data_IF_781683291513
#
_entry.id   IF_781683291513
#
_cell.length_a   1.000
_cell.length_b   1.000
_cell.length_c   1.000
_cell.angle_alpha   90.00
_cell.angle_beta   90.00
_cell.angle_gamma   90.00
#
_symmetry.space_group_name_H-M   'P 1'
#
loop_
_entity.id
_entity.type
_entity.pdbx_description
1 polymer ?
#
# COMPACT_ATOMS: atom_id res chain seq x y z
N UNK A 1 18.48 -25.68 -22.29
CA UNK A 1 19.85 -25.69 -21.11
C UNK A 1 19.30 -25.65 -19.70
N UNK A 2 19.97 -26.32 -19.03
CA UNK A 2 19.62 -26.34 -17.55
C UNK A 2 19.58 -24.60 -16.95
N UNK A 3 19.45 -23.75 -16.12
CA UNK A 3 19.26 -22.49 -15.90
C UNK A 3 20.70 -23.08 -14.75
N UNK A 4 21.55 -22.44 -14.55
CA UNK A 4 22.42 -22.16 -13.71
C UNK A 4 22.09 -21.94 -12.36
N UNK A 5 21.95 -22.22 -11.11
CA UNK A 5 21.77 -21.93 -9.99
C UNK A 5 22.66 -21.89 -8.28
N UNK A 6 22.21 -20.92 -7.56
CA UNK A 6 23.11 -21.20 -6.31
C UNK A 6 22.31 -22.03 -5.30
N UNK A 7 22.85 -22.80 -4.79
CA UNK A 7 21.79 -23.10 -3.64
C UNK A 7 22.25 -22.83 -2.30
N UNK A 8 20.92 -21.77 -2.29
CA UNK A 8 21.19 -21.30 -0.84
C UNK A 8 20.42 -21.71 0.26
N UNK A 9 21.39 -22.38 1.21
CA UNK A 9 20.81 -22.98 2.36
C UNK A 9 19.41 -22.26 3.41
N UNK A 10 18.36 -23.15 3.93
CA UNK A 10 17.20 -22.57 4.07
C UNK A 10 17.12 -21.89 5.54
N UNK A 11 18.80 -22.78 5.96
CA UNK A 11 18.87 -22.39 7.34
C UNK A 11 18.93 -20.81 7.58
N UNK A 12 20.02 -20.35 6.79
CA UNK A 12 20.36 -18.98 6.59
C UNK A 12 18.74 -17.81 6.91
N UNK A 13 17.93 -18.25 6.90
CA UNK A 13 16.86 -17.69 7.15
C UNK A 13 16.02 -17.83 8.65
N UNK A 14 16.89 -18.72 9.54
CA UNK A 14 16.69 -19.25 11.10
C UNK A 14 17.25 -17.86 11.83
N UNK A 15 16.41 -17.36 12.14
CA UNK A 15 16.41 -15.83 12.47
C UNK A 15 16.47 -15.44 14.12
N UNK A 16 16.40 -16.95 14.76
CA UNK A 16 16.41 -17.01 16.59
C UNK A 16 17.97 -17.69 16.67
N UNK A 17 18.38 -18.37 15.65
CA UNK A 17 19.58 -18.65 15.67
C UNK A 17 21.14 -18.34 15.17
N UNK A 18 22.18 -18.55 15.27
CA UNK A 18 23.41 -18.56 15.05
C UNK A 18 23.67 -19.03 13.35
N UNK A 19 22.54 -19.64 12.47
CA UNK A 19 22.58 -19.76 11.64
C UNK A 19 22.40 -18.89 10.56
N UNK A 20 21.58 -17.72 10.97
CA UNK A 20 20.79 -16.63 10.48
C UNK A 20 21.75 -15.89 9.67
N UNK A 21 21.26 -15.63 8.37
CA UNK A 21 22.18 -14.70 7.56
C UNK A 21 21.73 -13.33 7.70
N UNK A 22 22.28 -11.97 7.90
CA UNK A 22 22.08 -10.81 7.34
C UNK A 22 21.84 -10.71 5.75
N UNK A 23 21.40 -9.42 5.29
CA UNK A 23 21.62 -8.88 4.07
C UNK A 23 22.61 -9.16 3.17
N UNK A 24 24.16 -8.65 3.52
CA UNK A 24 25.31 -8.63 3.25
C UNK A 24 25.68 -9.56 3.40
N UNK A 25 25.41 -10.51 4.09
CA UNK A 25 26.37 -12.26 3.92
C UNK A 25 25.31 -13.04 3.18
N UNK A 26 23.76 -12.98 3.23
CA UNK A 26 23.61 -13.36 1.76
C UNK A 26 23.87 -13.08 0.79
N UNK A 27 23.77 -11.86 0.10
CA UNK A 27 24.59 -11.56 -1.34
C UNK A 27 25.55 -11.34 -1.00
N UNK A 28 26.96 -11.57 -0.59
CA UNK A 28 28.24 -12.59 -0.44
C UNK A 28 28.16 -14.01 -1.13
N UNK A 29 27.26 -14.61 -0.53
CA UNK A 29 27.37 -15.76 -0.29
C UNK A 29 26.84 -16.07 -1.80
N UNK A 30 26.00 -15.65 -2.43
CA UNK A 30 25.19 -15.20 -3.75
C UNK A 30 26.21 -14.86 -4.69
N UNK A 31 26.66 -14.22 -4.46
CA UNK A 31 28.05 -13.89 -5.46
C UNK A 31 28.96 -15.06 -5.62
N UNK A 32 29.54 -15.81 -4.64
CA UNK A 32 30.90 -16.29 -4.42
C UNK A 32 29.94 -18.09 -5.08
N UNK A 33 29.03 -18.14 -4.89
CA UNK A 33 28.11 -19.21 -5.35
C UNK A 33 27.83 -19.10 -7.09
N UNK A 34 27.97 -18.07 -7.59
CA UNK A 34 28.28 -17.65 -9.22
C UNK A 34 29.53 -17.49 -9.61
N UNK A 35 30.50 -17.06 -8.67
CA UNK A 35 31.94 -16.80 -9.50
C UNK A 35 32.35 -18.47 -9.18
N UNK A 36 32.33 -19.42 -9.31
CA UNK A 36 32.36 -21.32 -9.20
C UNK A 36 33.53 -21.14 -10.49
N UNK A 37 34.56 -22.18 -10.07
CA UNK A 37 35.31 -22.94 -11.59
C UNK A 37 34.54 -23.19 -12.31
N UNK A 38 34.32 -23.67 -13.51
CA UNK A 38 33.81 -24.43 -14.56
C UNK A 38 34.01 -26.16 -14.07
N UNK A 39 35.22 -25.47 -13.65
CA UNK A 39 35.52 -27.75 -13.57
C UNK A 39 35.58 -27.94 -11.85
N UNK A 40 35.02 -26.95 -11.07
CA UNK A 40 34.53 -27.43 -9.38
C UNK A 40 33.55 -26.23 -8.77
N UNK A 41 32.50 -26.26 -9.07
CA UNK A 41 30.93 -25.71 -8.88
C UNK A 41 31.58 -25.54 -7.15
N UNK A 42 32.45 -25.53 -6.09
CA UNK A 42 32.27 -25.66 -4.88
C UNK A 42 33.56 -24.81 -4.81
N UNK A 43 34.23 -24.44 -5.35
CA UNK A 43 35.77 -23.74 -5.17
C UNK A 43 35.46 -22.20 -5.89
N UNK A 44 35.67 -21.25 -5.34
CA UNK A 44 35.94 -19.58 -6.16
C UNK A 44 37.09 -19.62 -5.39
N UNK A 45 37.91 -18.70 -6.67
CA UNK A 45 39.09 -18.22 -6.31
C UNK A 45 38.71 -16.25 -6.73
N UNK A 46 39.03 -15.86 -5.30
CA UNK A 46 38.26 -14.05 -5.42
C UNK A 46 39.40 -13.19 -4.73
N UNK A 47 39.14 -12.18 -4.44
CA UNK A 47 39.65 -11.36 -3.81
C UNK A 47 38.40 -10.06 -3.33
N UNK A 48 38.89 -9.27 -1.93
CA UNK A 48 38.04 -8.42 -1.65
C UNK A 48 37.35 -7.61 -2.34
N UNK A 49 38.68 -7.13 -3.20
CA UNK A 49 38.71 -5.82 -4.07
C UNK A 49 37.48 -5.78 -5.14
N UNK A 50 38.03 -7.47 -5.88
CA UNK A 50 37.05 -7.99 -6.96
C UNK A 50 35.42 -8.47 -6.10
N UNK A 51 35.32 -8.96 -5.19
CA UNK A 51 33.86 -8.76 -4.87
C UNK A 51 33.42 -7.76 -4.63
N UNK A 52 34.31 -6.59 -3.74
CA UNK A 52 33.69 -5.47 -3.46
C UNK A 52 33.13 -4.72 -5.43
N UNK A 53 33.90 -4.84 -6.37
CA UNK A 53 33.83 -4.44 -7.12
C UNK A 53 32.18 -5.03 -7.71
N UNK A 54 32.10 -6.22 -7.59
CA UNK A 54 30.72 -6.74 -8.22
C UNK A 54 29.69 -6.27 -7.33
N UNK A 55 29.59 -6.22 -6.17
CA UNK A 55 28.80 -6.29 -5.21
C UNK A 55 28.47 -4.57 -5.13
N UNK A 56 29.15 -3.65 -5.03
CA UNK A 56 29.07 -2.56 -4.41
C UNK A 56 28.21 -2.05 -3.77
N UNK A 57 28.62 -2.45 -2.20
CA UNK A 57 27.61 -2.59 -0.46
C UNK A 57 27.55 -0.70 -0.80
N UNK A 58 28.46 -0.26 -0.73
CA UNK A 58 28.53 1.65 -1.07
C UNK A 58 29.48 1.81 -2.06
N UNK A 59 28.79 2.67 -3.13
CA UNK A 59 29.40 3.19 -4.32
C UNK A 59 30.06 4.29 -3.91
N UNK A 60 29.54 4.79 -2.92
CA UNK A 60 30.49 6.11 -2.59
C UNK A 60 31.91 6.13 -1.72
N UNK A 61 32.07 5.16 -0.45
CA UNK A 61 32.54 4.90 -0.13
C UNK A 61 33.55 3.29 -0.45
N UNK A 62 33.96 3.28 -1.21
CA UNK A 62 34.61 1.66 -1.43
C UNK A 62 35.87 1.32 -0.28
N UNK A 63 36.10 1.89 0.83
CA UNK A 63 36.61 1.41 1.79
C UNK A 63 35.63 0.71 2.92
N UNK A 64 34.44 1.40 3.32
CA UNK A 64 33.61 1.07 3.67
C UNK A 64 32.19 -0.20 2.89
N UNK A 65 32.46 0.01 1.62
CA UNK A 65 32.17 -1.18 1.12
C UNK A 65 33.01 -2.50 1.40
N UNK A 66 34.33 -2.38 1.28
CA UNK A 66 35.28 -3.60 1.21
C UNK A 66 35.40 -3.93 2.70
N UNK A 67 35.13 -3.28 3.78
CA UNK A 67 34.47 -3.75 5.17
C UNK A 67 33.58 -4.76 5.09
N UNK A 68 32.50 -4.14 4.73
CA UNK A 68 30.89 -4.95 4.57
C UNK A 68 31.23 -6.48 3.94
N UNK A 69 32.23 -6.43 3.22
CA UNK A 69 32.21 -7.41 2.71
C UNK A 69 33.53 -8.14 3.43
N UNK A 70 34.61 -8.05 3.73
CA UNK A 70 35.63 -8.76 4.66
C UNK A 70 34.46 -9.20 5.96
N UNK A 71 33.71 -8.62 6.57
CA UNK A 71 32.55 -8.91 7.70
C UNK A 71 32.12 -9.89 7.49
N UNK A 72 31.50 -9.85 5.96
CA UNK A 72 30.41 -10.69 5.25
C UNK A 72 31.24 -12.19 5.47
N UNK A 73 32.30 -12.42 4.92
CA UNK A 73 32.99 -13.46 4.44
C UNK A 73 33.60 -14.05 5.71
N UNK A 74 34.16 -13.57 6.87
CA UNK A 74 34.45 -13.93 7.82
C UNK A 74 33.29 -14.34 8.62
N UNK A 75 31.75 -13.97 9.17
CA UNK A 75 30.87 -14.30 9.26
C UNK A 75 30.04 -15.62 8.94
N UNK A 76 30.37 -15.08 7.44
CA UNK A 76 29.93 -16.66 6.52
C UNK A 76 30.45 -18.42 7.23
N UNK A 77 31.73 -18.11 7.51
CA UNK A 77 32.74 -18.86 7.49
C UNK A 77 32.90 -19.28 9.02
N UNK A 78 32.77 -18.28 10.31
CA UNK A 78 32.37 -18.14 11.51
C UNK A 78 30.95 -19.46 12.02
N UNK A 79 29.97 -19.43 10.88
CA UNK A 79 28.69 -19.47 10.89
C UNK A 79 29.04 -21.12 10.06
N UNK A 80 30.17 -21.51 9.40
CA UNK A 80 30.29 -22.82 8.78
C UNK A 80 29.70 -23.05 7.25
N UNK A 81 28.87 -21.98 6.96
CA UNK A 81 28.61 -21.77 5.49
C UNK A 81 29.73 -21.83 4.27
N UNK A 82 31.04 -21.09 4.60
CA UNK A 82 32.33 -21.32 3.78
C UNK A 82 33.63 -21.81 4.74
N UNK A 83 34.29 -22.04 3.51
CA UNK A 83 35.42 -22.35 4.23
C UNK A 83 36.71 -21.69 3.46
N UNK A 84 37.26 -20.63 4.02
CA UNK A 84 38.40 -19.84 3.82
C UNK A 84 40.17 -20.37 3.81
N UNK A 85 40.75 -20.22 2.95
CA UNK A 85 42.02 -20.34 2.78
C UNK A 85 42.50 -19.39 2.14
N UNK A 86 43.46 -18.83 2.78
CA UNK A 86 44.13 -17.57 2.27
C UNK A 86 45.64 -17.60 2.53
N UNK A 87 46.99 -17.88 1.54
CA UNK A 87 48.17 -17.57 1.55
C UNK A 87 48.67 -16.73 2.37
N UNK A 88 48.35 -15.67 2.69
CA UNK A 88 49.09 -14.58 3.38
C UNK A 88 48.59 -14.51 5.30
N UNK A 89 49.82 -14.34 6.06
CA UNK A 89 49.32 -14.17 7.61
C UNK A 89 48.42 -13.06 7.91
N UNK A 90 47.51 -12.65 6.91
CA UNK A 90 46.76 -11.47 7.39
C UNK A 90 45.86 -11.49 6.11
N UNK A 91 44.39 -11.04 6.02
CA UNK A 91 43.44 -10.97 5.27
C UNK A 91 43.59 -9.65 5.06
N UNK A 92 44.37 -9.23 3.69
CA UNK A 92 44.46 -7.53 3.01
C UNK A 92 43.21 -7.84 2.10
N UNK A 93 43.43 -6.56 1.80
CA UNK A 93 42.08 -6.21 0.80
C UNK A 93 42.23 -7.15 -0.92
N UNK A 94 43.22 -7.20 -1.19
CA UNK A 94 43.88 -7.70 -2.45
C UNK A 94 44.64 -9.38 -2.45
N UNK A 95 44.70 -9.92 -0.83
CA UNK A 95 44.91 -10.79 -0.92
C UNK A 95 44.40 -11.92 -2.03
N UNK A 96 44.48 -12.92 -2.45
CA UNK A 96 43.71 -14.22 -2.83
C UNK A 96 43.06 -14.66 -1.94
N UNK A 97 42.37 -15.11 -1.95
CA UNK A 97 40.98 -16.10 -1.21
C UNK A 97 40.36 -17.15 -1.89
N UNK A 98 40.82 -18.75 -1.79
CA UNK A 98 40.25 -19.84 -2.33
C UNK A 98 39.25 -19.97 -1.02
N UNK A 99 37.83 -19.54 -1.46
CA UNK A 99 36.47 -20.19 -0.80
C UNK A 99 35.99 -21.58 -1.60
N UNK A 100 35.59 -22.28 -0.59
CA UNK A 100 34.84 -23.69 -0.65
C UNK A 100 33.88 -23.30 -0.12
N UNK A 101 33.02 -23.96 -1.02
CA UNK A 101 31.34 -23.54 -0.43
C UNK A 101 30.63 -25.09 -0.47
N UNK A 102 29.62 -25.30 0.41
CA UNK A 102 29.36 -26.88 1.09
C UNK A 102 28.57 -27.24 -0.59
N UNK A 103 28.75 -28.50 -0.78
CA UNK A 103 27.69 -29.30 -1.78
C UNK A 103 26.67 -29.78 -1.05
N UNK A 104 25.56 -30.01 -1.78
CA UNK A 104 24.55 -29.85 -1.48
C UNK A 104 24.12 -31.18 -0.79
N UNK A 105 25.09 -32.08 -0.86
CA UNK A 105 24.89 -33.21 0.12
C UNK A 105 25.12 -33.05 1.60
N UNK A 106 26.21 -31.93 1.93
CA UNK A 106 26.50 -31.62 3.10
C UNK A 106 25.66 -31.40 3.83
N UNK A 107 25.60 -32.82 5.16
CA UNK A 107 24.70 -33.09 6.25
C UNK A 107 24.62 -31.52 7.10
N UNK A 108 25.74 -30.93 7.62
CA UNK A 108 25.26 -29.52 8.23
C UNK A 108 24.80 -28.47 7.76
N UNK A 109 24.97 -28.28 6.89
CA UNK A 109 24.66 -27.04 6.13
C UNK A 109 23.18 -27.57 5.63
N UNK A 110 22.76 -28.59 4.52
CA UNK A 110 21.65 -28.85 4.05
C UNK A 110 20.23 -29.65 4.82
N UNK A 111 21.38 -31.12 4.99
CA UNK A 111 20.30 -31.46 5.33
C UNK A 111 19.89 -31.95 6.94
N UNK A 112 20.88 -31.37 7.99
CA UNK A 112 20.20 -31.34 9.08
C UNK A 112 18.96 -30.15 9.42
N UNK A 113 17.84 -30.76 10.00
CA UNK A 113 17.24 -29.40 10.52
C UNK A 113 17.62 -28.29 11.41
N UNK A 114 17.22 -26.84 11.59
CA UNK A 114 17.73 -26.15 12.26
C UNK A 114 15.53 -25.79 12.78
N UNK A 115 15.17 -25.35 13.88
CA UNK A 115 14.17 -24.78 14.80
C UNK A 115 14.17 -23.47 14.43
N UNK A 116 13.55 -22.30 14.27
CA UNK A 116 13.41 -21.18 14.43
C UNK A 116 11.94 -20.49 14.69
N UNK A 117 11.67 -19.71 15.28
CA UNK A 117 9.56 -19.63 15.38
C UNK A 117 9.06 -20.37 15.60
N UNK A 118 8.07 -21.02 14.06
CA UNK A 118 7.43 -22.07 14.41
C UNK A 118 8.05 -23.32 13.39
N UNK A 119 8.84 -22.83 12.24
CA UNK A 119 9.50 -23.52 11.28
C UNK A 119 10.58 -24.45 11.59
N UNK A 120 11.03 -25.52 10.78
CA UNK A 120 11.62 -26.02 10.54
C UNK A 120 12.93 -25.57 9.00
N UNK A 121 13.87 -25.66 9.90
CA UNK A 121 15.23 -24.72 8.05
C UNK A 121 15.72 -26.29 7.91
N UNK A 122 15.63 -26.25 6.50
CA UNK A 122 16.63 -27.81 5.64
C UNK A 122 15.95 -27.48 4.39
N UNK A 123 17.21 -28.06 3.59
CA UNK A 123 17.20 -27.98 2.66
C UNK A 123 17.88 -26.70 1.84
N UNK A 124 17.81 -26.67 0.51
CA UNK A 124 18.26 -25.53 0.33
C UNK A 124 17.18 -24.59 -0.99
N UNK A 125 17.48 -23.48 -1.31
CA UNK A 125 16.56 -22.84 -2.62
C UNK A 125 17.56 -23.00 -3.34
N UNK A 126 16.87 -23.00 -4.27
CA UNK A 126 17.66 -22.53 -6.21
C UNK A 126 17.32 -21.22 -6.05
N UNK A 127 18.61 -20.68 -6.28
CA UNK A 127 18.50 -19.48 -6.61
C UNK A 127 19.21 -18.98 -8.29
N UNK A 128 18.45 -18.46 -8.73
CA UNK A 128 19.08 -17.88 -10.40
C UNK A 128 19.19 -16.76 -10.41
N UNK A 129 20.59 -16.29 -11.33
CA UNK A 129 20.41 -14.88 -12.05
C UNK A 129 19.42 -13.85 -12.40
N UNK A 130 18.58 -14.44 -13.03
CA UNK A 130 17.00 -13.74 -13.09
C UNK A 130 16.39 -13.51 -12.01
N UNK A 131 16.89 -13.88 -10.52
CA UNK A 131 16.02 -13.72 -9.58
C UNK A 131 16.99 -12.30 -8.98
N UNK A 132 17.97 -12.09 -9.09
CA UNK A 132 18.85 -11.39 -8.28
C UNK A 132 18.67 -10.03 -9.35
N UNK A 133 18.73 -10.46 -10.63
CA UNK A 133 18.31 -8.84 -11.78
C UNK A 133 17.19 -8.14 -12.01
N UNK A 134 16.13 -9.24 -11.67
CA UNK A 134 14.84 -8.96 -11.19
C UNK A 134 14.80 -7.77 -9.91
N UNK A 135 15.54 -7.80 -8.71
CA UNK A 135 15.44 -7.23 -7.37
C UNK A 135 16.06 -6.21 -7.69
N UNK A 136 16.22 -4.94 -7.38
CA UNK A 136 16.25 -3.75 -6.84
C UNK A 136 17.00 -2.78 -5.56
N UNK A 137 16.83 -4.09 -4.66
CA UNK A 137 17.34 -4.07 -3.39
C UNK A 137 17.82 -5.57 -3.18
N UNK A 138 18.50 -5.29 -2.21
CA UNK A 138 19.05 -6.53 -1.03
C UNK A 138 17.89 -7.12 -0.79
N UNK A 139 16.96 -6.15 0.36
CA UNK A 139 15.44 -6.94 0.86
C UNK A 139 14.83 -7.49 -0.28
N UNK A 140 14.68 -6.96 -1.15
CA UNK A 140 13.54 -7.19 -2.30
C UNK A 140 14.02 -9.15 -2.87
N UNK A 141 15.55 -9.10 -3.17
CA UNK A 141 16.14 -10.20 -3.47
C UNK A 141 15.90 -11.33 -2.39
N UNK A 142 16.22 -11.06 -1.25
CA UNK A 142 15.85 -11.70 0.29
C UNK A 142 14.61 -12.35 0.41
N UNK A 143 13.43 -11.17 0.19
CA UNK A 143 11.62 -11.20 -0.11
C UNK A 143 11.82 -12.56 -0.79
N UNK A 144 12.53 -12.44 -2.46
CA UNK A 144 12.00 -13.55 -3.34
C UNK A 144 12.84 -15.14 -2.76
N UNK A 145 13.99 -15.18 -2.87
CA UNK A 145 14.20 -16.44 -2.13
C UNK A 145 13.37 -16.96 -0.98
N UNK A 146 13.16 -16.36 0.25
CA UNK A 146 12.21 -16.80 0.92
C UNK A 146 10.57 -16.77 0.88
N UNK A 147 10.53 -16.25 -0.05
CA UNK A 147 8.73 -16.70 -0.45
C UNK A 147 8.98 -18.10 -1.51
N UNK A 148 9.92 -18.16 -2.20
CA UNK A 148 10.53 -19.33 -3.08
C UNK A 148 10.87 -20.53 -2.04
N UNK A 149 11.44 -20.51 -1.34
CA UNK A 149 11.15 -21.31 -0.04
C UNK A 149 10.18 -21.96 0.50
N UNK A 150 9.10 -21.00 0.92
CA UNK A 150 7.79 -21.35 1.46
C UNK A 150 7.20 -21.55 1.01
N UNK A 151 6.64 -21.21 -0.38
CA UNK A 151 6.01 -21.86 -1.55
C UNK A 151 6.19 -23.06 -1.57
N UNK A 152 7.77 -23.56 -2.18
CA UNK A 152 7.68 -25.28 -2.24
C UNK A 152 7.51 -25.96 -0.67
N UNK A 153 8.30 -25.64 0.56
CA UNK A 153 8.05 -26.66 1.56
C UNK A 153 6.93 -27.41 2.10
N UNK A 154 6.07 -26.40 1.03
CA UNK A 154 4.59 -27.52 2.00
C UNK A 154 3.53 -28.06 0.29
N UNK A 155 4.52 -28.31 -0.36
CA UNK A 155 3.87 -29.35 -1.68
C UNK A 155 3.35 -30.43 -1.56
N UNK A 156 3.33 -31.20 -0.56
CA UNK A 156 2.17 -32.43 0.05
C UNK A 156 1.24 -31.80 0.95
N UNK A 157 1.39 -30.41 0.47
CA UNK A 157 -0.15 -30.19 1.02
C UNK A 157 -0.28 -28.92 0.68
N UNK A 158 -1.25 -28.84 -0.52
CA UNK A 158 -1.52 -27.40 -1.32
C UNK A 158 -2.27 -26.01 -0.97
N UNK A 159 -2.22 -26.04 0.82
CA UNK A 159 -3.07 -25.65 1.61
C UNK A 159 -1.80 -25.16 2.62
N UNK A 160 -2.00 -23.68 2.53
CA UNK A 160 -1.57 -23.26 4.08
C UNK A 160 0.58 -22.93 3.74
N UNK A 161 0.93 -22.05 3.23
CA UNK A 161 2.62 -21.32 3.97
C UNK A 161 1.65 -20.17 4.20
N UNK A 162 2.35 -19.20 4.74
CA UNK A 162 1.27 -18.11 5.32
C UNK A 162 2.56 -17.48 6.32
N UNK A 163 2.82 -16.68 5.80
CA UNK A 163 4.01 -15.93 6.42
C UNK A 163 3.41 -14.31 6.81
N UNK A 164 3.73 -14.59 8.59
CA UNK A 164 3.26 -13.18 8.78
C UNK A 164 3.69 -11.93 8.42
N UNK A 165 3.52 -10.63 9.16
CA UNK A 165 4.64 -9.68 9.54
C UNK A 165 5.52 -9.40 10.61
N UNK A 166 5.10 -10.05 11.62
CA UNK A 166 5.90 -10.81 12.41
C UNK A 166 7.45 -11.24 12.40
N UNK A 167 7.14 -12.45 11.33
CA UNK A 167 7.89 -13.56 10.48
C UNK A 167 8.87 -12.52 9.63
N UNK A 168 8.28 -11.85 8.79
CA UNK A 168 8.94 -10.60 7.95
C UNK A 168 10.02 -9.99 8.73
N UNK A 169 9.65 -9.09 9.80
CA UNK A 169 10.38 -8.12 10.83
C UNK A 169 11.32 -9.47 11.29
N UNK A 170 11.02 -10.49 11.25
CA UNK A 170 12.90 -11.46 11.43
C UNK A 170 13.48 -11.59 10.51
N UNK A 171 12.91 -12.25 9.30
CA UNK A 171 13.90 -12.57 8.59
C UNK A 171 14.25 -11.39 7.92
N UNK A 172 13.78 -10.51 7.95
CA UNK A 172 14.57 -9.04 7.04
C UNK A 172 15.38 -8.20 8.10
N UNK A 173 14.94 -8.52 9.48
CA UNK A 173 15.57 -8.25 10.49
C UNK A 173 15.36 -6.23 10.64
N UNK A 174 14.45 -5.95 10.68
CA UNK A 174 13.50 -4.64 10.73
C UNK A 174 12.60 -4.27 11.41
N UNK A 175 11.94 -3.13 11.69
CA UNK A 175 10.93 -3.04 12.29
C UNK A 175 9.50 -3.37 11.76
N UNK A 176 8.22 -3.60 11.85
CA UNK A 176 6.95 -3.78 11.29
C UNK A 176 6.61 -3.08 10.43
N UNK A 177 6.68 -1.48 10.46
CA UNK A 177 6.56 -0.86 9.09
C UNK A 177 7.34 -1.03 7.96
N UNK A 178 8.73 -1.08 8.67
CA UNK A 178 9.97 -1.14 7.36
C UNK A 178 9.48 -2.55 6.49
N UNK A 179 8.84 -3.61 7.42
CA UNK A 179 8.84 -4.82 6.74
C UNK A 179 7.84 -4.78 6.07
N UNK A 180 6.19 -4.12 6.46
CA UNK A 180 5.06 -3.43 5.46
C UNK A 180 5.52 -2.82 4.33
N UNK A 181 6.67 -1.84 4.28
CA UNK A 181 6.89 -1.27 3.19
C UNK A 181 7.56 -1.73 2.49
N UNK A 182 8.47 -2.96 2.73
CA UNK A 182 9.16 -3.56 1.57
C UNK A 182 8.57 -4.01 0.90
N UNK A 183 7.54 -5.46 1.83
CA UNK A 183 6.90 -5.92 1.08
C UNK A 183 5.86 -5.61 0.17
N UNK A 184 5.35 -4.29 0.39
CA UNK A 184 4.56 -3.77 -0.37
C UNK A 184 5.04 -3.17 -1.71
N UNK A 185 6.39 -2.69 -1.79
CA UNK A 185 7.35 -2.62 -2.59
C UNK A 185 7.46 -3.50 -3.47
N UNK A 186 7.97 -4.65 -2.72
CA UNK A 186 7.78 -5.97 -4.25
C UNK A 186 6.65 -6.51 -4.84
N UNK A 187 5.01 -6.04 -3.85
CA UNK A 187 4.00 -6.41 -5.01
C UNK A 187 4.15 -5.46 -5.51
N UNK A 188 4.37 -4.00 -5.53
CA UNK A 188 4.05 -2.90 -6.67
C UNK A 188 4.89 -2.82 -7.61
N UNK A 189 6.37 -3.79 -7.32
CA UNK A 189 8.00 -4.18 -8.88
C UNK A 189 7.26 -5.44 -9.27
N UNK A 190 5.97 -5.86 -8.63
CA UNK A 190 5.60 -7.38 -9.71
C UNK A 190 6.49 -8.28 -9.41
N UNK A 191 7.22 -7.94 -8.59
CA UNK A 191 8.25 -9.23 -7.89
C UNK A 191 7.22 -10.79 -7.13
N UNK A 192 6.28 -10.03 -6.49
CA UNK A 192 5.19 -10.78 -5.39
C UNK A 192 4.18 -10.78 -5.88
N UNK A 193 3.47 -11.69 -5.41
CA UNK A 193 1.75 -11.16 -5.22
C UNK A 193 1.21 -11.38 -4.34
N UNK A 194 0.93 -10.82 -3.09
CA UNK A 194 0.36 -10.64 -1.68
C UNK A 194 -1.33 -11.43 -1.47
N UNK A 195 -1.54 -12.39 -1.38
CA UNK A 195 -3.13 -12.86 -1.24
C UNK A 195 -3.29 -12.47 0.16
N UNK A 196 -4.53 -11.63 0.42
CA UNK A 196 -4.52 -11.39 2.16
C UNK A 196 -5.66 -12.32 2.63
N UNK A 197 -5.32 -12.70 3.89
CA UNK A 197 -6.06 -13.91 4.18
C UNK A 197 -7.50 -13.12 4.62
N UNK A 198 -8.02 -14.24 5.01
CA UNK A 198 -9.54 -13.69 4.81
C UNK A 198 -10.04 -13.01 6.58
N UNK A 199 -11.05 -12.23 6.58
CA UNK A 199 -11.64 -12.13 8.29
C UNK A 199 -12.63 -13.00 8.93
N UNK A 200 -12.10 -13.55 10.19
CA UNK A 200 -13.17 -14.49 10.98
C UNK A 200 -12.80 -13.59 12.10
N UNK A 201 -14.02 -14.76 12.72
CA UNK A 201 -14.23 -14.10 14.52
C UNK A 201 -13.64 -15.12 15.27
N UNK A 202 -12.53 -14.58 15.82
CA UNK A 202 -12.40 -16.00 17.09
C UNK A 202 -13.68 -15.92 18.11
N UNK A 203 -13.51 -17.26 18.81
CA UNK A 203 -14.22 -17.89 20.05
C UNK A 203 -14.61 -16.57 21.29
N UNK A 204 -13.94 -15.53 21.28
CA UNK A 204 -14.03 -13.96 21.88
C UNK A 204 -14.62 -13.04 21.28
N UNK A 205 -15.16 -13.45 20.49
CA UNK A 205 -15.97 -11.98 19.50
C UNK A 205 -15.09 -11.14 18.52
N UNK A 206 -13.21 -11.17 18.64
CA UNK A 206 -12.34 -10.85 17.93
C UNK A 206 -12.35 -10.74 16.62
N UNK A 207 -12.78 -9.27 15.85
CA UNK A 207 -12.30 -9.90 14.35
C UNK A 207 -10.60 -9.87 14.21
N UNK A 208 -10.23 -10.88 13.70
CA UNK A 208 -8.71 -11.68 13.40
C UNK A 208 -8.92 -11.58 11.74
N UNK A 209 -7.52 -11.32 11.14
CA UNK A 209 -6.95 -11.63 9.96
C UNK A 209 -6.37 -12.87 9.72
N UNK A 210 -6.99 -13.85 8.97
CA UNK A 210 -5.52 -14.55 8.46
C UNK A 210 -4.72 -14.56 7.94
N UNK A 211 -3.40 -14.96 8.32
CA UNK A 211 -1.95 -14.48 7.68
C UNK A 211 -2.15 -14.94 6.06
N UNK A 212 -1.49 -13.52 5.82
CA UNK A 212 -1.37 -13.47 4.42
C UNK A 212 -0.43 -14.52 3.48
N UNK A 213 -0.37 -14.99 2.84
CA UNK A 213 0.47 -15.94 1.48
C UNK A 213 0.62 -14.74 0.56
N UNK A 214 2.04 -15.60 0.13
CA UNK A 214 2.87 -14.53 -1.00
C UNK A 214 3.43 -15.57 -1.89
N UNK A 215 2.95 -15.50 -3.88
CA UNK A 215 3.72 -15.93 -4.45
C UNK A 215 4.91 -15.49 -5.18
N UNK A 216 5.73 -15.79 -5.94
CA UNK A 216 6.70 -15.52 -6.68
C UNK A 216 5.84 -14.94 -8.26
N UNK A 217 5.86 -13.76 -8.86
CA UNK A 217 4.99 -13.40 -9.94
C UNK A 217 6.08 -14.60 -11.12
N UNK A 218 5.55 -15.14 -11.74
CA UNK A 218 6.01 -15.72 -13.05
C UNK A 218 5.17 -14.51 -13.82
N UNK A 219 6.54 -14.03 -14.99
CA UNK A 219 5.78 -13.49 -16.53
C UNK A 219 5.11 -14.06 -16.98
N UNK A 220 4.50 -15.47 -17.06
CA UNK A 220 3.15 -15.81 -17.56
C UNK A 220 2.15 -15.01 -16.38
N UNK A 221 0.69 -14.29 -17.54
CA UNK A 221 -0.31 -13.63 -17.03
C UNK A 221 -1.09 -14.15 -16.30
N UNK A 222 -0.93 -14.39 -15.06
CA UNK A 222 -2.01 -14.48 -14.21
C UNK A 222 -2.10 -13.80 -13.39
N UNK A 223 -2.95 -12.99 -13.98
CA UNK A 223 -3.67 -11.53 -13.04
C UNK A 223 -4.96 -12.76 -12.33
N UNK A 224 -3.88 -12.93 -10.95
CA UNK A 224 -4.72 -13.34 -10.15
C UNK A 224 -4.68 -12.75 -8.96
N UNK A 225 -4.70 -11.05 -9.47
CA UNK A 225 -4.82 -10.54 -8.18
C UNK A 225 -6.11 -10.85 -8.25
N UNK A 226 -7.18 -10.50 -6.44
CA UNK A 226 -8.62 -10.83 -6.82
C UNK A 226 -9.20 -9.95 -7.38
N UNK A 227 -9.33 -10.22 -8.59
CA UNK A 227 -10.26 -9.54 -9.98
C UNK A 227 -11.46 -9.63 -9.35
N UNK A 228 -11.73 -10.37 -8.65
CA UNK A 228 -13.57 -10.86 -8.14
C UNK A 228 -13.55 -9.64 -7.37
N UNK A 229 -12.87 -9.25 -6.40
CA UNK A 229 -13.07 -8.87 -5.07
C UNK A 229 -13.08 -6.82 -5.61
N UNK A 230 -12.16 -6.74 -6.26
CA UNK A 230 -11.75 -5.42 -6.49
C UNK A 230 -12.53 -4.89 -7.91
N UNK A 231 -12.85 -6.15 -8.65
CA UNK A 231 -13.84 -5.90 -9.64
C UNK A 231 -15.51 -6.11 -9.10
N UNK A 232 -15.78 -6.66 -8.55
CA UNK A 232 -17.25 -6.65 -8.30
C UNK A 232 -17.45 -5.25 -7.13
N UNK A 233 -16.09 -4.69 -6.22
CA UNK A 233 -15.89 -3.63 -5.53
C UNK A 233 -16.18 -2.29 -6.37
N UNK A 234 -15.92 -2.35 -7.71
CA UNK A 234 -15.70 -1.22 -9.19
C UNK A 234 -17.18 -1.13 -9.35
N UNK A 235 -17.43 -2.52 -9.49
CA UNK A 235 -19.12 -3.18 -10.30
C UNK A 235 -20.15 -2.94 -9.59
N UNK A 236 -20.04 -2.65 -8.04
CA UNK A 236 -20.77 -2.50 -7.26
C UNK A 236 -20.60 -0.85 -7.05
N UNK A 237 -19.53 0.08 -7.02
CA UNK A 237 -19.52 1.47 -7.21
C UNK A 237 -20.45 1.71 -8.30
N UNK A 238 -19.87 1.26 -9.19
CA UNK A 238 -20.63 1.61 -10.44
C UNK A 238 -22.47 1.66 -11.02
N UNK A 239 -22.89 0.38 -10.13
CA UNK A 239 -23.98 0.58 -9.82
C UNK A 239 -24.70 1.54 -8.97
N UNK A 240 -23.79 1.50 -8.15
CA UNK A 240 -24.25 2.61 -7.13
C UNK A 240 -24.47 4.06 -7.50
N UNK A 241 -23.50 4.11 -8.41
CA UNK A 241 -23.25 5.43 -9.17
C UNK A 241 -24.59 6.05 -10.21
N UNK A 242 -24.24 4.41 -10.81
CA UNK A 242 -26.17 4.84 -12.32
C UNK A 242 -27.20 4.56 -11.35
N UNK A 243 -27.10 4.82 -10.14
CA UNK A 243 -28.52 4.26 -9.43
C UNK A 243 -28.70 5.88 -8.57
N UNK A 244 -27.47 6.29 -8.55
CA UNK A 244 -27.55 7.36 -7.43
C UNK A 244 -27.84 9.02 -8.09
N UNK A 245 -29.10 9.60 -7.66
CA UNK A 245 -29.66 10.65 -8.41
C UNK A 245 -28.80 11.75 -7.82
N UNK A 246 -27.57 11.74 -6.65
CA UNK A 246 -27.08 12.85 -6.77
C UNK A 246 -25.79 12.89 -7.27
N UNK A 247 -25.74 14.47 -8.06
CA UNK A 247 -25.30 15.07 -9.02
C UNK A 247 -24.13 16.21 -8.76
N UNK A 248 -24.22 16.17 -7.57
CA UNK A 248 -22.90 17.39 -6.43
C UNK A 248 -21.37 16.21 -6.49
N UNK A 249 -20.64 17.01 -7.13
CA UNK A 249 -19.26 16.52 -6.56
C UNK A 249 -19.13 16.22 -5.30
N UNK A 250 -18.67 14.88 -5.60
CA UNK A 250 -18.23 14.19 -4.09
C UNK A 250 -17.15 12.83 -4.26
N UNK A 251 -16.71 12.32 -3.31
CA UNK A 251 -15.69 11.27 -2.86
C UNK A 251 -16.61 9.87 -2.50
N UNK A 252 -17.56 10.04 -2.33
CA UNK A 252 -18.29 8.23 -1.70
C UNK A 252 -18.18 8.07 -2.23
N UNK A 253 -18.30 8.06 -3.57
CA UNK A 253 -18.42 6.14 -4.49
C UNK A 253 -16.74 6.66 -5.15
N UNK A 254 -15.92 6.86 -4.71
CA UNK A 254 -14.16 7.36 -5.26
C UNK A 254 -13.69 6.08 -4.39
N UNK A 255 -12.89 5.35 -5.14
CA UNK A 255 -11.91 4.20 -4.06
C UNK A 255 -10.76 5.36 -3.72
N UNK A 256 -10.27 5.07 -2.36
CA UNK A 256 -9.08 5.37 -2.08
C UNK A 256 -8.96 6.77 -1.52
N UNK A 257 -10.19 7.89 -1.75
CA UNK A 257 -10.07 9.15 -1.43
C UNK A 257 -10.29 9.07 0.02
N UNK A 258 -9.88 10.72 0.16
CA UNK A 258 -9.98 11.47 1.48
C UNK A 258 -11.49 11.55 1.48
N UNK A 259 -12.22 11.46 2.39
CA UNK A 259 -13.52 12.26 2.62
C UNK A 259 -13.13 13.74 3.39
N UNK A 260 -13.73 14.84 3.13
CA UNK A 260 -13.35 16.55 3.66
C UNK A 260 -14.93 16.85 4.15
N UNK A 261 -14.95 17.83 4.19
CA UNK A 261 -16.08 18.56 4.65
C UNK A 261 -17.49 18.82 4.10
N UNK A 262 -16.97 19.05 2.71
CA UNK A 262 -18.07 18.92 1.41
C UNK A 262 -18.76 17.92 1.48
N UNK A 263 -17.75 16.67 1.35
CA UNK A 263 -18.63 15.60 1.61
C UNK A 263 -19.64 14.75 2.33
N UNK A 264 -19.19 15.74 3.61
CA UNK A 264 -20.19 15.26 5.24
C UNK A 264 -21.06 15.85 4.68
N UNK A 265 -21.18 17.24 4.46
CA UNK A 265 -21.82 18.24 3.86
C UNK A 265 -23.27 17.82 3.12
N UNK A 266 -22.88 17.22 1.96
CA UNK A 266 -23.71 16.76 0.62
C UNK A 266 -24.36 15.04 1.29
N UNK A 267 -23.75 14.88 2.30
CA UNK A 267 -23.88 13.15 3.15
C UNK A 267 -25.67 13.68 3.86
N UNK A 268 -25.22 14.78 4.83
CA UNK A 268 -26.32 15.71 5.47
C UNK A 268 -27.76 15.87 4.72
N UNK A 269 -27.24 16.71 3.50
CA UNK A 269 -28.17 17.02 3.15
C UNK A 269 -28.48 16.52 1.43
N UNK A 270 -28.03 15.69 0.90
CA UNK A 270 -28.56 14.47 -0.23
C UNK A 270 -29.99 14.28 0.51
N UNK A 271 -31.11 13.99 -0.67
CA UNK A 271 -32.17 13.14 -0.57
C UNK A 271 -31.94 11.68 -0.95
N UNK A 272 -31.01 11.39 -1.60
CA UNK A 272 -30.66 10.02 -2.10
C UNK A 272 -30.22 9.31 -1.31
N UNK A 273 -30.90 7.90 -1.11
CA UNK A 273 -30.74 7.13 -0.05
C UNK A 273 -29.80 6.09 -0.40
N UNK A 274 -29.41 6.39 -1.38
CA UNK A 274 -28.16 4.82 -2.12
C UNK A 274 -26.74 5.46 -1.80
N UNK A 275 -26.74 7.24 -1.90
CA UNK A 275 -25.45 7.65 -0.84
C UNK A 275 -25.69 7.26 0.18
N UNK A 276 -26.45 8.04 0.65
CA UNK A 276 -26.64 7.65 2.52
C UNK A 276 -26.47 6.46 2.76
N UNK A 277 -26.87 5.06 2.09
CA UNK A 277 -26.37 3.80 2.77
C UNK A 277 -25.37 3.83 2.46
N UNK A 278 -24.56 3.94 1.27
CA UNK A 278 -23.12 3.88 0.84
C UNK A 278 -21.98 4.60 1.90
N UNK A 279 -22.47 6.07 1.99
CA UNK A 279 -21.58 6.81 2.45
C UNK A 279 -21.41 6.21 4.07
N UNK A 280 -22.88 5.89 4.73
CA UNK A 280 -22.79 5.32 6.08
C UNK A 280 -22.22 4.10 6.03
N UNK A 281 -22.03 3.23 5.38
CA UNK A 281 -21.55 1.81 5.50
C UNK A 281 -19.48 1.96 5.78
N UNK A 282 -19.26 3.16 4.79
CA UNK A 282 -17.81 4.04 4.33
C UNK A 282 -17.38 4.65 5.75
N UNK A 283 -18.71 5.24 6.34
CA UNK A 283 -18.01 5.97 7.97
C UNK A 283 -18.24 5.33 8.93
N UNK A 284 -18.73 4.26 8.70
CA UNK A 284 -18.61 3.21 9.49
C UNK A 284 -17.22 2.40 9.48
N UNK A 285 -16.75 2.57 7.86
CA UNK A 285 -15.33 1.39 8.10
C UNK A 285 -14.37 2.16 8.80
N UNK A 286 -14.40 3.66 8.29
CA UNK A 286 -13.15 4.55 8.86
C UNK A 286 -13.51 4.78 10.63
N UNK A 287 -14.41 4.78 10.89
CA UNK A 287 -14.60 5.04 12.32
C UNK A 287 -14.50 3.71 13.71
N UNK A 288 -14.21 2.79 12.61
CA UNK A 288 -13.46 1.07 13.25
C UNK A 288 -12.46 1.47 13.70
N UNK A 289 -11.69 2.43 13.58
CA UNK A 289 -10.17 3.18 14.08
C UNK A 289 -10.89 3.98 14.72
N UNK A 290 -9.82 4.17 16.06
CA UNK A 290 -9.97 5.05 16.73
C UNK A 290 -9.44 6.53 16.18
N UNK A 291 -8.66 6.51 15.68
CA UNK A 291 -7.81 7.99 15.30
C UNK A 291 -9.36 7.92 14.07
N UNK A 292 -9.53 6.93 13.08
CA UNK A 292 -10.18 7.30 11.98
C UNK A 292 -12.08 8.45 12.78
N UNK A 293 -12.47 7.73 13.84
CA UNK A 293 -13.63 7.86 14.44
C UNK A 293 -13.62 9.72 14.65
N UNK A 294 -12.51 9.95 15.46
CA UNK A 294 -11.59 11.48 15.83
C UNK A 294 -12.07 12.12 14.41
N UNK A 295 -11.50 12.26 13.41
CA UNK A 295 -11.64 12.58 11.79
C UNK A 295 -13.18 12.64 11.43
N UNK A 296 -13.79 11.80 11.49
CA UNK A 296 -15.02 11.55 11.02
C UNK A 296 -16.04 12.65 12.58
N UNK A 297 -16.14 12.36 13.77
CA UNK A 297 -16.76 13.05 14.24
C UNK A 297 -16.14 14.67 13.87
N UNK A 298 -15.11 14.89 13.74
CA UNK A 298 -14.75 16.63 13.35
C UNK A 298 -15.37 17.34 12.02
N UNK A 299 -15.17 16.46 11.33
CA UNK A 299 -15.97 16.56 9.69
C UNK A 299 -17.75 16.64 9.97
N UNK A 300 -18.12 16.08 10.88
CA UNK A 300 -19.57 15.80 11.13
C UNK A 300 -20.03 17.39 11.69
N UNK A 301 -18.92 17.69 12.78
CA UNK A 301 -19.80 18.60 13.29
C UNK A 301 -19.26 20.03 12.70
N UNK A 302 -18.37 20.13 11.83
CA UNK A 302 -18.37 21.34 10.97
C UNK A 302 -18.80 21.44 9.70
N UNK A 303 -19.64 20.31 8.89
CA UNK A 303 -20.72 20.19 8.15
C UNK A 303 -22.20 20.53 8.79
N UNK A 304 -22.43 20.03 9.90
CA UNK A 304 -23.43 20.51 10.90
C UNK A 304 -23.57 21.84 11.27
N UNK A 305 -22.28 22.55 11.85
CA UNK A 305 -22.22 23.85 11.61
C UNK A 305 -22.62 24.90 11.10
N UNK A 306 -21.82 24.31 9.54
CA UNK A 306 -22.33 25.20 8.01
C UNK A 306 -24.04 24.93 7.66
N UNK A 307 -24.50 23.85 8.09
CA UNK A 307 -25.85 23.49 7.60
C UNK A 307 -26.69 24.44 8.51
N UNK A 308 -26.40 25.00 9.74
CA UNK A 308 -26.83 25.40 10.88
C UNK A 308 -26.79 26.98 11.09
N UNK A 309 -25.75 27.56 10.18
CA UNK A 309 -25.61 29.08 9.50
C UNK A 309 -26.31 29.41 8.59
N UNK A 310 -26.47 28.42 7.15
CA UNK A 310 -27.17 28.49 5.79
C UNK A 310 -28.55 28.71 6.28
N UNK A 311 -28.99 27.77 7.11
CA UNK A 311 -30.52 27.51 7.48
C UNK A 311 -30.80 29.25 8.49
N UNK A 312 -29.44 29.86 9.35
CA UNK A 312 -30.35 30.67 10.40
C UNK A 312 -30.21 32.17 9.21
N UNK A 313 -29.08 32.29 8.01
CA UNK A 313 -29.26 33.47 7.11
C UNK A 313 -30.50 32.92 6.34
N UNK A 314 -31.08 31.89 5.74
CA UNK A 314 -32.20 31.54 5.15
C UNK A 314 -33.55 32.10 5.95
N UNK A 315 -33.44 31.84 7.03
CA UNK A 315 -34.25 32.76 7.39
C UNK A 315 -34.60 33.79 7.77
N UNK A 316 -33.66 34.68 8.00
CA UNK A 316 -33.39 35.87 8.07
C UNK A 316 -33.34 36.85 6.96
N UNK A 317 -32.98 36.15 5.87
CA UNK A 317 -33.66 36.33 4.29
C UNK A 317 -35.01 36.97 4.24
N UNK A 318 -35.55 35.77 4.85
CA UNK A 318 -37.00 35.06 4.39
C UNK A 318 -37.89 36.32 5.11
N UNK A 319 -37.43 36.53 6.59
CA UNK A 319 -37.80 37.50 7.61
C UNK A 319 -37.87 39.23 6.81
N UNK A 320 -36.76 39.33 6.25
CA UNK A 320 -36.72 40.45 5.82
C UNK A 320 -37.49 40.72 4.08
N UNK A 321 -37.39 39.62 3.38
CA UNK A 321 -38.70 38.90 2.03
C UNK A 321 -40.19 39.82 2.77
N UNK A 322 -40.25 39.03 3.77
CA UNK A 322 -41.70 39.14 4.23
C UNK A 322 -41.75 40.40 4.70
N UNK A 323 -40.88 41.06 5.31
CA UNK A 323 -40.92 42.65 5.95
C UNK A 323 -41.16 43.72 4.46
N UNK A 324 -40.28 43.12 3.31
CA UNK A 324 -40.38 44.15 2.26
C UNK A 324 -41.72 44.14 1.90
N UNK A 325 -42.38 42.85 1.67
CA UNK A 325 -43.69 42.49 1.20
C UNK A 325 -44.69 43.01 1.77
N UNK A 326 -44.59 43.34 3.06
CA UNK A 326 -45.90 43.91 3.89
C UNK A 326 -45.69 45.35 3.63
N UNK A 327 -44.26 45.88 3.75
CA UNK A 327 -44.87 47.27 3.96
C UNK A 327 -45.14 47.75 1.98
N UNK A 328 -44.88 46.37 1.04
CA UNK A 328 -45.35 46.78 -0.37
C UNK A 328 -46.80 46.67 -0.26
N UNK A 329 -47.50 45.87 0.65
CA UNK A 329 -49.14 45.75 0.43
C UNK A 329 -49.17 47.00 1.34
N UNK A 330 -48.98 47.75 2.06
CA UNK A 330 -49.47 48.44 3.00
C UNK A 330 -49.20 50.16 2.36
N UNK A 331 -48.11 50.45 1.52
CA UNK A 331 -48.07 51.14 0.32
C UNK A 331 -49.37 51.28 -0.61
N UNK A 332 -49.78 50.00 -1.12
CA UNK A 332 -50.36 49.38 -1.82
C UNK A 332 -52.08 49.89 -1.23
N UNK A 333 -52.10 49.79 -0.09
CA UNK A 333 -53.52 49.97 0.31
C UNK A 333 -53.66 51.80 0.65
N UNK A 334 -52.32 52.13 1.16
CA UNK A 334 -52.44 53.63 1.30
C UNK A 334 -53.10 54.81 -0.34
N UNK A 335 -52.16 54.04 -1.28
CA UNK A 335 -52.61 54.38 -2.48
C UNK A 335 -54.09 53.72 -3.21
N UNK A 336 -54.62 52.87 -2.52
CA UNK A 336 -55.96 53.00 -2.88
C UNK A 336 -56.95 54.43 -2.06
N UNK A 337 -56.41 53.93 -0.59
CA UNK A 337 -57.46 55.05 0.16
C UNK A 337 -57.12 56.18 -0.48
N UNK A 338 -55.92 56.67 -1.23
CA UNK A 338 -55.69 58.05 -1.47
C UNK A 338 -56.37 58.42 -3.23
N UNK A 339 -56.59 57.43 -3.82
CA UNK A 339 -57.26 57.68 -4.95
C UNK A 339 -58.08 58.69 -5.40
N UNK A 340 -58.05 59.90 -5.48
CA UNK A 340 -58.94 60.78 -5.63
C UNK A 340 -60.07 60.52 -6.93
N UNK A 341 -61.43 60.38 -6.52
CA UNK A 341 -62.61 60.05 -7.24
C UNK A 341 -62.59 61.25 -8.84
N UNK A 342 -62.24 61.16 -9.26
CA UNK A 342 -61.80 61.99 -10.84
C UNK A 342 -62.74 60.99 -11.63
N UNK A 343 -64.40 61.46 -11.39
CA UNK A 343 -64.81 61.10 -12.71
C UNK A 343 -64.90 62.01 -13.37
N UNK A 344 -64.16 62.29 -15.21
CA UNK A 344 -64.68 63.21 -15.90
C UNK A 344 -66.71 63.27 -16.28
N UNK A 345 -67.01 64.35 -15.46
CA UNK A 345 -68.39 64.63 -15.90
C UNK A 345 -68.17 65.39 -17.72
N UNK A 346 -69.16 64.52 -18.51
CA UNK A 346 -69.34 65.35 -19.79
C UNK A 346 -69.27 67.16 -19.42
N UNK A 347 -68.84 67.59 -20.56
CA UNK A 347 -69.64 68.94 -21.11
C UNK A 347 -69.20 69.13 -22.32
N UNK A 348 -69.36 69.90 -22.87
CA UNK A 348 -69.08 70.52 -24.42
C UNK A 348 -67.60 71.13 -24.74
N UNK A 349 -67.13 71.76 -25.19
CA UNK A 349 -67.14 72.64 -26.21
C UNK A 349 -66.20 72.63 -27.28
N UNK A 350 -66.77 73.24 -28.03
CA UNK A 350 -66.67 72.95 -29.43
C UNK A 350 -65.15 73.94 -29.53
N UNK A 351 -64.52 73.18 -30.57
CA UNK A 351 -63.15 73.44 -31.21
C UNK A 351 -63.21 74.15 -32.78
N UNK A 352 -64.41 74.59 -33.32
CA UNK A 352 -64.62 75.08 -34.46
C UNK A 352 -64.36 76.48 -34.53
N UNK A 353 -63.65 77.49 -33.71
CA UNK A 353 -63.09 78.98 -33.38
C UNK A 353 -61.63 79.20 -33.19
N UNK A 354 -60.63 78.14 -34.00
CA UNK A 354 -59.08 78.50 -33.50
C UNK A 354 -59.03 78.45 -35.10
N UNK A 355 -59.42 78.40 -36.50
CA UNK A 355 -58.98 79.34 -37.96
C UNK A 355 -59.84 80.62 -37.70
N UNK A 356 -58.50 81.42 -37.72
CA UNK A 356 -59.13 83.02 -37.58
C UNK A 356 -57.41 83.92 -38.39
N UNK A 357 -57.22 84.08 -39.44
CA UNK A 357 -56.65 85.17 -40.32
C UNK A 357 -55.53 85.54 -39.32
N UNK A 358 -53.75 85.19 -39.72
CA UNK A 358 -53.15 86.83 -40.55
C UNK A 358 -52.23 85.74 -41.26
#
# INVERSE_FOLDING_TARGET
>A
MKKSFVPIPNKMFAFETNYFVPNEELVVYYHLGNLNLAKNYSLTITNIDLLNSIIQFDKSNLSRGKSKVRDALVKLHDKGYINLSFSDSKLRNNTTLEVTLPMTDHPEVFKNPVTSGNWNYQGFTEVTEGMYTKSNTIEQFKVLIYVKWRSFSNSKKKQSYAISYREWESVLKVSHQTAVKIIEQCCEDGLIKKERGEYYTNCDGEIRQETNKYQISSNEADETTNVTKELNTLISIDEHIEKSNEKRNHNWFRLNSYIDEDDMYIFFNTKCNILKEYATKRIDGISSKSNGKKVIEKLKAKAKARIQLEERDKRLQQERDERIKQDLLDNLEREKRYRPAYLPTTDDDDMSELLGDW
#
